data_IF_442609394794
#
_entry.id   IF_442609394794
#
_cell.length_a   1.000
_cell.length_b   1.000
_cell.length_c   1.000
_cell.angle_alpha   90.00
_cell.angle_beta   90.00
_cell.angle_gamma   90.00
#
_symmetry.space_group_name_H-M   'P 1'
#
loop_
_entity.id
_entity.type
_entity.pdbx_description
1 polymer ?
#
# COMPACT_ATOMS: atom_id res chain seq x y z
N UNK A 1 19.03 -9.08 -4.97
CA UNK A 1 19.80 -7.89 -4.69
C UNK A 1 18.29 -6.29 -4.75
N UNK A 2 17.84 -5.63 -3.80
CA UNK A 2 17.30 -4.92 -3.41
C UNK A 2 17.42 -4.12 -4.48
N UNK A 3 16.23 -3.81 -5.48
CA UNK A 3 16.74 -3.51 -6.62
C UNK A 3 14.97 -2.68 -6.59
N UNK A 4 14.56 -1.61 -5.51
CA UNK A 4 13.46 -0.65 -5.46
C UNK A 4 13.34 0.49 -6.45
N UNK A 5 14.78 0.20 -7.57
CA UNK A 5 14.77 1.85 -8.86
C UNK A 5 13.69 0.85 -9.82
N UNK A 6 13.44 -0.52 -9.86
CA UNK A 6 12.18 -0.73 -11.06
C UNK A 6 10.88 -0.76 -10.73
N UNK A 7 10.49 -1.10 -9.60
CA UNK A 7 9.04 -1.57 -9.25
C UNK A 7 8.53 -0.31 -8.41
N UNK A 8 7.22 0.08 -8.59
CA UNK A 8 6.57 1.13 -8.24
C UNK A 8 6.13 0.39 -5.84
N UNK A 9 6.11 -0.40 -6.14
CA UNK A 9 5.65 -1.10 -4.85
C UNK A 9 6.61 -2.31 -4.78
N UNK A 10 7.92 -2.81 -3.89
CA UNK A 10 8.36 -3.76 -3.89
C UNK A 10 8.06 -4.51 -2.60
N UNK A 11 7.37 -6.15 -2.45
CA UNK A 11 7.15 -6.68 -1.40
C UNK A 11 8.20 -7.07 -1.08
N UNK A 12 8.96 -7.75 0.44
CA UNK A 12 9.86 -8.21 0.48
C UNK A 12 9.85 -9.06 1.85
N UNK A 13 10.45 -9.25 2.67
CA UNK A 13 10.85 -10.44 4.07
C UNK A 13 11.84 -9.42 4.65
N UNK A 14 11.82 -8.55 5.76
CA UNK A 14 12.57 -8.81 6.69
C UNK A 14 13.08 -9.90 7.51
N UNK A 15 14.06 -10.13 7.42
CA UNK A 15 14.68 -11.25 8.39
C UNK A 15 15.19 -10.48 9.91
N UNK A 16 14.77 -11.07 11.10
CA UNK A 16 15.38 -10.35 12.22
C UNK A 16 15.54 -11.44 13.12
N UNK A 17 16.81 -11.32 14.34
CA UNK A 17 16.63 -12.11 15.24
C UNK A 17 15.42 -12.30 16.13
N UNK A 18 14.46 -11.34 15.89
CA UNK A 18 13.26 -11.74 16.44
C UNK A 18 12.10 -12.06 15.42
N UNK A 19 12.29 -12.26 14.43
CA UNK A 19 11.59 -13.53 13.20
C UNK A 19 11.44 -12.63 11.83
N UNK A 20 10.44 -13.77 11.04
CA UNK A 20 10.89 -12.96 9.82
C UNK A 20 9.36 -11.87 9.65
N UNK A 21 9.46 -11.10 8.68
CA UNK A 21 8.18 -10.08 8.94
C UNK A 21 8.16 -9.74 7.46
N UNK A 22 6.98 -9.72 6.86
CA UNK A 22 6.76 -8.97 5.58
C UNK A 22 6.60 -8.14 5.42
N UNK A 23 7.40 -7.02 4.71
CA UNK A 23 7.71 -5.55 4.44
C UNK A 23 7.33 -5.33 2.97
N UNK A 24 6.85 -4.03 2.78
CA UNK A 24 6.35 -3.29 1.14
C UNK A 24 7.25 -2.09 1.58
N UNK A 25 8.24 -2.10 0.49
CA UNK A 25 8.49 -0.64 0.10
C UNK A 25 7.91 -0.17 -1.03
N UNK A 26 7.53 1.13 -1.21
CA UNK A 26 6.98 2.14 -1.89
C UNK A 26 7.77 3.39 -2.17
N UNK A 27 7.94 3.35 -3.71
CA UNK A 27 8.87 4.81 -4.48
C UNK A 27 7.68 6.13 -4.01
N UNK A 28 6.35 5.79 -4.13
CA UNK A 28 5.53 7.57 -4.08
C UNK A 28 5.83 7.83 -2.28
N UNK A 29 6.32 7.13 -1.55
CA UNK A 29 6.03 7.20 -0.05
C UNK A 29 7.43 8.45 0.06
N UNK A 30 7.82 9.87 0.59
CA UNK A 30 8.38 11.15 0.46
C UNK A 30 9.54 10.45 0.69
N UNK A 31 10.84 10.94 0.10
CA UNK A 31 11.87 10.75 0.49
C UNK A 31 12.60 10.65 2.17
N UNK A 32 12.89 9.82 2.63
CA UNK A 32 13.41 9.45 4.16
C UNK A 32 14.65 10.19 4.23
N UNK A 33 14.66 10.67 5.61
CA UNK A 33 15.72 10.99 6.09
C UNK A 33 17.29 10.51 5.85
N UNK A 34 17.94 11.18 5.49
CA UNK A 34 19.51 10.32 4.99
C UNK A 34 20.05 9.34 5.56
N UNK A 35 20.17 8.12 4.90
CA UNK A 35 20.45 6.95 5.52
C UNK A 35 18.99 6.30 6.17
N UNK A 36 17.74 6.52 6.05
CA UNK A 36 16.87 5.80 6.48
C UNK A 36 15.79 5.54 5.25
N UNK A 37 14.61 4.47 5.25
CA UNK A 37 13.96 4.34 4.31
C UNK A 37 12.28 4.32 5.05
N UNK A 38 11.24 4.17 4.20
CA UNK A 38 10.07 3.58 5.13
C UNK A 38 9.71 2.73 4.62
N UNK A 39 8.94 1.49 5.51
CA UNK A 39 8.59 0.55 5.21
C UNK A 39 7.47 0.38 5.92
N UNK A 40 6.51 0.24 5.09
CA UNK A 40 5.21 -0.57 5.86
C UNK A 40 5.19 -2.16 6.09
N UNK A 41 4.95 -2.22 7.87
CA UNK A 41 5.43 -3.21 8.36
C UNK A 41 4.29 -4.21 8.89
N UNK A 42 4.01 -5.16 7.63
CA UNK A 42 2.13 -6.21 7.91
C UNK A 42 2.04 -6.59 9.76
N UNK A 43 3.08 -6.50 10.57
CA UNK A 43 2.54 -7.49 11.85
C UNK A 43 2.39 -5.69 12.96
N UNK A 44 2.81 -4.43 11.92
CA UNK A 44 2.42 -3.45 13.03
C UNK A 44 1.29 -2.76 12.24
N UNK A 45 1.22 -3.05 11.00
CA UNK A 45 0.37 -2.21 10.10
C UNK A 45 0.45 -1.00 9.67
N UNK A 46 1.84 -0.59 9.73
CA UNK A 46 2.09 0.79 9.92
C UNK A 46 3.17 1.15 9.09
N UNK A 47 3.23 1.94 8.16
CA UNK A 47 4.74 2.78 7.52
C UNK A 47 5.78 3.17 8.67
N UNK A 48 6.57 2.89 9.10
CA UNK A 48 7.51 3.11 9.85
C UNK A 48 9.01 3.09 9.46
N UNK A 49 10.06 4.27 10.00
CA UNK A 49 11.32 4.63 9.77
C UNK A 49 12.34 3.57 10.10
N UNK A 50 13.19 3.24 8.81
CA UNK A 50 14.01 2.07 9.15
C UNK A 50 15.09 2.86 8.49
N UNK A 51 16.15 1.53 9.29
CA UNK A 51 17.85 2.12 9.00
C UNK A 51 18.26 1.41 7.95
N UNK A 52 18.22 2.57 6.78
CA UNK A 52 18.64 1.19 5.13
C UNK A 52 19.72 0.37 5.05
N UNK A 53 20.80 0.98 6.31
CA UNK A 53 22.26 0.33 6.51
C UNK A 53 22.03 -0.90 6.88
N UNK A 54 21.28 -1.07 8.32
CA UNK A 54 20.65 -2.38 8.93
C UNK A 54 19.56 -3.32 8.18
N UNK A 55 18.67 -2.29 7.96
CA UNK A 55 17.72 -3.18 7.25
C UNK A 55 18.33 -4.20 5.75
N UNK A 56 18.88 -3.52 4.62
CA UNK A 56 19.07 -3.60 3.41
C UNK A 56 20.31 -4.97 3.37
N UNK A 57 20.45 -5.45 4.46
CA UNK A 57 21.40 -6.95 4.51
C UNK A 57 20.39 -7.93 4.88
N UNK A 58 19.45 -7.27 5.57
CA UNK A 58 18.59 -8.35 6.03
C UNK A 58 16.85 -8.21 5.09
N UNK A 59 16.48 -7.53 4.04
CA UNK A 59 15.88 -7.60 3.22
C UNK A 59 15.93 -8.37 1.65
N UNK A 60 14.73 -9.35 1.79
CA UNK A 60 15.09 -10.43 1.24
C UNK A 60 13.70 -10.68 0.21
N UNK A 61 14.08 -10.60 -1.19
CA UNK A 61 13.12 -10.85 -2.09
C UNK A 61 12.02 -11.67 -2.00
N UNK A 62 11.06 -11.36 -2.06
CA UNK A 62 9.47 -12.49 -1.85
C UNK A 62 9.64 -13.12 -3.47
N UNK A 63 9.47 -14.28 -3.77
CA UNK A 63 9.09 -15.53 -5.04
C UNK A 63 7.94 -14.40 -5.42
N UNK A 64 7.58 -14.92 -6.47
CA UNK A 64 6.11 -14.02 -7.41
C UNK A 64 5.11 -14.62 -6.64
N UNK A 65 4.62 -16.00 -6.39
CA UNK A 65 3.72 -16.45 -5.47
C UNK A 65 3.67 -16.15 -3.93
N UNK A 66 4.71 -15.38 -2.86
CA UNK A 66 4.56 -15.21 -2.04
C UNK A 66 4.43 -13.32 -1.98
N UNK A 67 4.65 -12.91 -2.82
CA UNK A 67 4.25 -11.93 -3.29
C UNK A 67 2.89 -11.31 -3.85
N UNK A 68 1.94 -12.20 -4.81
CA UNK A 68 0.87 -12.19 -4.41
C UNK A 68 0.04 -12.14 -3.37
N UNK A 69 0.35 -13.71 -2.61
CA UNK A 69 -0.28 -13.37 -1.25
C UNK A 69 -0.30 -12.22 -0.72
N UNK A 70 0.87 -11.80 -0.23
CA UNK A 70 1.18 -10.62 0.85
C UNK A 70 0.17 -9.43 0.27
N UNK A 71 0.21 -9.28 -1.48
CA UNK A 71 -1.00 -8.31 -1.79
C UNK A 71 -2.10 -8.38 -1.75
N UNK A 72 -2.31 -9.74 -1.74
CA UNK A 72 -4.11 -9.85 -1.65
C UNK A 72 -4.21 -9.74 0.01
N UNK A 73 -3.55 -10.21 0.60
CA UNK A 73 -3.52 -10.28 2.67
C UNK A 73 -3.42 -8.89 2.88
N UNK A 74 -2.22 -7.97 2.37
CA UNK A 74 -1.54 -6.90 2.77
C UNK A 74 -1.74 -5.86 1.84
N UNK A 75 -2.18 -6.22 0.74
CA UNK A 75 -2.51 -4.40 0.26
C UNK A 75 -3.98 -3.16 0.52
N UNK A 76 -5.10 -4.13 0.96
CA UNK A 76 -5.83 -2.91 1.28
C UNK A 76 -5.09 -2.57 2.52
N UNK A 77 -4.34 -3.06 3.25
CA UNK A 77 -3.92 -2.42 5.22
C UNK A 77 -2.98 -1.41 4.24
N UNK A 78 -2.15 -1.83 3.47
CA UNK A 78 -1.32 -0.98 2.85
C UNK A 78 -1.37 0.43 2.58
N UNK A 79 -2.40 0.16 1.38
CA UNK A 79 -3.06 1.58 1.02
C UNK A 79 -3.57 2.34 2.02
N UNK A 80 -4.12 1.79 2.99
CA UNK A 80 -4.79 2.65 4.37
C UNK A 80 -3.59 3.25 4.78
N UNK A 81 -2.97 2.54 5.61
CA UNK A 81 -1.43 2.88 6.18
C UNK A 81 -0.52 4.10 5.12
N UNK A 82 -0.98 4.24 4.04
CA UNK A 82 -0.10 4.74 3.42
C UNK A 82 -0.67 6.28 3.26
N UNK A 83 -2.31 6.35 2.92
CA UNK A 83 -3.49 6.99 3.13
C UNK A 83 -2.88 8.20 4.21
N UNK A 84 -3.06 7.17 5.18
CA UNK A 84 -2.88 7.64 6.66
C UNK A 84 -0.90 8.42 6.67
N UNK A 85 -0.14 7.76 6.41
CA UNK A 85 1.18 8.09 6.29
C UNK A 85 1.30 9.52 5.42
N UNK A 86 0.39 9.86 4.41
CA UNK A 86 0.38 10.77 3.38
C UNK A 86 -0.32 11.91 4.21
N UNK A 87 -1.01 11.65 4.63
CA UNK A 87 -1.97 12.94 5.24
C UNK A 87 -1.31 13.70 6.80
N UNK A 88 -0.60 12.67 7.42
CA UNK A 88 0.54 12.96 8.57
C UNK A 88 1.69 14.12 7.97
N UNK A 89 2.06 13.01 7.05
CA UNK A 89 2.97 13.92 6.27
C UNK A 89 2.88 15.22 5.51
N UNK A 90 1.40 15.89 4.91
CA UNK A 90 0.74 16.45 4.71
C UNK A 90 0.68 17.52 5.19
N UNK A 91 0.64 17.36 6.54
CA UNK A 91 0.12 18.34 8.03
C UNK A 91 1.78 18.75 8.31
N UNK A 92 3.01 18.23 8.00
CA UNK A 92 4.21 18.55 8.11
C UNK A 92 4.84 19.52 6.98
N UNK A 93 4.14 19.43 5.71
CA UNK A 93 4.63 19.95 4.19
C UNK A 93 3.44 21.26 4.58
N UNK A 94 3.64 22.55 4.54
CA UNK A 94 3.14 23.27 4.70
C UNK A 94 3.04 23.86 2.95
N UNK A 95 1.74 22.77 2.51
CA UNK A 95 1.23 23.27 1.60
C UNK A 95 1.32 24.11 0.68
N UNK A 96 1.07 25.56 1.18
CA UNK A 96 1.41 26.81 0.69
C UNK A 96 2.58 27.14 0.28
N UNK A 97 3.59 26.43 0.15
CA UNK A 97 4.95 26.76 -0.26
C UNK A 97 5.72 25.92 -1.29
N UNK A 98 4.92 24.90 -1.85
CA UNK A 98 5.28 24.55 -3.03
C UNK A 98 4.04 24.62 -4.03
N UNK A 99 4.98 25.08 -5.18
CA UNK A 99 4.01 25.78 -6.92
C UNK A 99 3.95 24.04 -7.52
N UNK A 100 2.91 24.25 -7.94
CA UNK A 100 2.80 22.90 -8.69
C UNK A 100 3.97 22.61 -9.61
N UNK A 101 4.77 22.29 -9.48
CA UNK A 101 5.85 22.32 -10.31
C UNK A 101 6.12 20.57 -10.63
N UNK A 102 5.57 19.06 -10.47
CA UNK A 102 5.25 18.44 -10.71
C UNK A 102 6.16 18.17 -12.14
N UNK A 103 7.53 17.81 -12.61
CA UNK A 103 7.28 17.96 -13.66
C UNK A 103 6.76 16.45 -14.34
N UNK A 104 6.04 17.36 -15.86
CA UNK A 104 5.76 16.22 -16.92
C UNK A 104 6.23 15.92 -17.74
N UNK A 105 6.48 14.54 -17.19
CA UNK A 105 7.38 13.40 -17.88
C UNK A 105 6.73 13.16 -18.83
N UNK A 106 7.51 13.77 -20.22
CA UNK A 106 7.18 14.09 -21.31
C UNK A 106 6.78 12.26 -21.72
N UNK A 107 5.58 12.18 -22.30
CA UNK A 107 5.17 10.65 -22.39
C UNK A 107 6.09 10.38 -23.92
N UNK A 108 6.99 9.35 -24.21
CA UNK A 108 7.39 8.71 -25.33
C UNK A 108 6.81 8.24 -25.97
N UNK A 109 5.65 8.58 -27.18
CA UNK A 109 4.85 7.99 -28.16
C UNK A 109 4.62 6.57 -28.08
N UNK A 110 3.63 6.41 -27.44
CA UNK A 110 3.15 4.30 -27.73
C UNK A 110 1.78 4.43 -28.49
N UNK A 111 2.52 3.71 -29.88
CA UNK A 111 1.21 4.09 -30.78
C UNK A 111 -0.11 3.39 -30.47
N UNK A 112 -0.76 4.03 -31.68
CA UNK A 112 -2.38 4.04 -31.55
C UNK A 112 -2.79 2.23 -31.89
N UNK A 113 -3.65 1.91 -30.64
CA UNK A 113 -4.57 1.02 -30.85
C UNK A 113 -5.80 1.13 -30.45
N UNK A 114 -6.75 1.42 -31.39
CA UNK A 114 -8.24 2.02 -31.28
C UNK A 114 -9.04 0.61 -30.72
N UNK A 115 -10.02 0.81 -30.14
CA UNK A 115 -11.07 -0.30 -29.68
C UNK A 115 -11.02 -0.32 -28.00
N UNK A 116 -11.97 0.39 -27.70
CA UNK A 116 -12.29 0.22 -26.00
C UNK A 116 -14.28 0.10 -26.33
N UNK A 117 -14.69 -1.45 -26.04
CA UNK A 117 -16.23 -1.63 -25.60
C UNK A 117 -16.69 -1.40 -24.45
N UNK A 118 -17.36 -0.42 -24.45
CA UNK A 118 -18.10 0.25 -23.27
C UNK A 118 -18.16 -1.10 -21.97
N UNK A 119 -17.66 -0.92 -20.75
CA UNK A 119 -17.78 -1.37 -19.59
C UNK A 119 -18.34 -0.99 -18.07
N UNK A 120 -19.91 -0.82 -18.65
CA UNK A 120 -20.97 -0.48 -17.70
C UNK A 120 -20.10 -0.29 -16.37
N UNK A 121 -21.02 0.74 -15.18
CA UNK A 121 -20.02 1.43 -13.99
C UNK A 121 -21.31 0.82 -13.30
N UNK A 122 -21.13 -0.18 -12.80
CA UNK A 122 -22.41 -0.82 -11.83
C UNK A 122 -21.95 -0.23 -10.17
N UNK A 123 -22.09 1.06 -10.06
CA UNK A 123 -22.13 1.62 -8.74
C UNK A 123 -23.21 0.82 -7.70
N UNK A 124 -22.46 0.15 -6.40
CA UNK A 124 -22.81 -0.60 -5.94
C UNK A 124 -22.66 -0.09 -4.39
N UNK A 125 -23.20 1.20 -4.05
CA UNK A 125 -23.60 1.75 -2.55
C UNK A 125 -24.89 1.12 -2.24
N UNK A 126 -24.48 -0.31 -1.46
CA UNK A 126 -25.87 -0.60 -0.71
C UNK A 126 -25.64 -0.48 0.91
N UNK A 127 -25.91 0.48 1.87
CA UNK A 127 -25.49 0.73 3.12
C UNK A 127 -26.51 0.05 4.09
N UNK A 128 -26.84 -1.00 3.88
CA UNK A 128 -27.81 -1.78 4.83
C UNK A 128 -27.76 -2.03 6.33
N UNK A 129 -27.77 -0.95 6.81
CA UNK A 129 -28.22 -0.82 8.68
C UNK A 129 -29.64 -0.44 8.71
N UNK A 130 -30.41 -1.60 9.16
CA UNK A 130 -31.43 -1.35 10.30
C UNK A 130 -31.73 -2.57 10.88
N UNK A 131 -31.87 -2.67 11.90
CA UNK A 131 -33.01 -3.14 13.03
C UNK A 131 -33.39 -4.76 13.34
N UNK A 132 -33.25 -5.40 14.41
CA UNK A 132 -33.91 -6.36 14.30
C UNK A 132 -35.44 -6.89 14.71
N UNK A 133 -35.76 -8.01 14.36
CA UNK A 133 -36.70 -9.05 15.13
C UNK A 133 -36.39 -10.30 15.52
N UNK A 134 -36.89 -10.83 17.13
CA UNK A 134 -36.84 -12.09 17.24
C UNK A 134 -38.06 -12.39 17.14
N UNK A 135 -38.56 -13.77 16.71
CA UNK A 135 -39.86 -14.48 17.44
C UNK A 135 -39.54 -15.28 17.84
N UNK A 136 -39.53 -16.14 19.45
CA UNK A 136 -39.81 -16.64 20.18
C UNK A 136 -40.42 -18.48 19.48
N UNK A 137 -39.52 -19.32 19.77
CA UNK A 137 -40.26 -20.49 19.42
C UNK A 137 -41.19 -20.68 20.46
N UNK A 138 -42.37 -20.68 20.38
CA UNK A 138 -43.66 -21.83 20.98
C UNK A 138 -44.30 -22.59 20.40
N UNK A 139 -43.87 -23.51 21.37
CA UNK A 139 -44.50 -24.89 21.24
C UNK A 139 -45.75 -25.45 20.40
N UNK A 140 -45.76 -26.59 20.19
CA UNK A 140 -46.85 -27.37 19.35
C UNK A 140 -46.65 -28.67 19.98
N UNK A 141 -47.65 -28.85 20.63
CA UNK A 141 -48.61 -30.24 21.16
C UNK A 141 -47.94 -31.25 21.06
#
# INVERSE_FOLDING_TARGET
>A
MYNTAKKQVWFGELRTSKGNTVVVHDNQLPEAPKGRIYLYNTLRNVIGEYVEDIVKVNLYDLSDAEVKAAEAEFGGAFKTARAEFMEKNQTRIDLSKVPDTAPVRKAKPVPEVDDIPDLDVSDDDDFGDDEDDYPDDDSSE
#
